data_IF_452999991994
#
_entry.id   IF_452999991994
#
_cell.length_a   1.000
_cell.length_b   1.000
_cell.length_c   1.000
_cell.angle_alpha   90.00
_cell.angle_beta   90.00
_cell.angle_gamma   90.00
#
_symmetry.space_group_name_H-M   'P 1'
#
loop_
_entity.id
_entity.type
_entity.pdbx_description
1 polymer ?
#
# COMPACT_ATOMS: atom_id res chain seq x y z
N UNK A 1 6.55 -10.54 28.26
CA UNK A 1 6.25 -9.50 28.07
C UNK A 1 4.99 -9.35 26.37
N UNK A 2 3.50 -9.26 26.76
CA UNK A 2 2.78 -9.70 25.96
C UNK A 2 2.77 -8.09 25.29
N UNK A 3 3.61 -7.64 24.28
CA UNK A 3 3.90 -5.78 23.69
C UNK A 3 2.97 -5.05 23.69
N UNK A 4 1.21 -5.52 23.76
CA UNK A 4 0.26 -4.92 23.67
C UNK A 4 -0.46 -5.06 22.16
N UNK A 5 0.51 -5.26 21.34
CA UNK A 5 0.18 -5.80 19.89
C UNK A 5 -0.67 -6.46 19.59
N UNK A 6 -1.79 -6.58 19.68
CA UNK A 6 -2.81 -8.16 19.70
C UNK A 6 -3.22 -8.13 18.52
N UNK A 7 -2.56 -8.58 17.56
CA UNK A 7 -2.99 -8.99 15.65
C UNK A 7 -4.58 -9.34 15.61
N UNK A 8 -5.67 -8.32 14.64
CA UNK A 8 -6.76 -8.12 14.43
C UNK A 8 -6.89 -9.55 13.22
N UNK A 9 -6.16 -9.28 12.25
CA UNK A 9 -6.30 -10.29 11.28
C UNK A 9 -5.22 -10.17 10.48
N UNK A 10 -4.81 -11.60 9.78
CA UNK A 10 -3.52 -11.84 9.32
C UNK A 10 -4.27 -11.96 7.83
N UNK A 11 -3.86 -11.66 6.69
CA UNK A 11 -3.92 -11.79 5.13
C UNK A 11 -2.32 -11.76 4.41
N UNK A 12 -2.55 -13.38 3.34
CA UNK A 12 -1.71 -13.27 2.23
C UNK A 12 -2.68 -13.29 0.87
N UNK A 13 -1.54 -12.98 -0.30
CA UNK A 13 -2.53 -13.41 -1.50
C UNK A 13 -0.85 -13.71 -2.62
N UNK A 14 -1.45 -14.41 -3.37
CA UNK A 14 0.08 -15.12 -4.32
C UNK A 14 -0.80 -13.91 -5.77
N UNK A 15 0.62 -13.94 -6.23
CA UNK A 15 0.55 -12.96 -7.43
C UNK A 15 0.13 -13.41 -8.29
N UNK A 16 -0.11 -13.22 -9.27
CA UNK A 16 -0.71 -13.70 -10.63
C UNK A 16 0.51 -13.99 -11.70
N UNK A 17 0.53 -14.44 -12.56
CA UNK A 17 1.71 -14.81 -13.51
C UNK A 17 2.33 -13.22 -14.16
N UNK A 18 1.36 -12.49 -14.47
CA UNK A 18 1.76 -11.12 -14.83
C UNK A 18 1.79 -9.76 -14.26
N UNK A 19 1.54 -10.11 -12.19
CA UNK A 19 2.14 -9.36 -11.54
C UNK A 19 3.39 -9.89 -10.79
N UNK A 20 3.72 -11.60 -11.12
CA UNK A 20 5.30 -11.93 -11.09
C UNK A 20 6.48 -11.57 -11.80
N UNK A 21 6.06 -10.69 -12.79
CA UNK A 21 7.01 -9.55 -13.57
C UNK A 21 6.63 -8.02 -13.30
N UNK A 22 5.92 -7.58 -12.22
CA UNK A 22 5.92 -6.39 -11.76
C UNK A 22 7.49 -6.24 -10.67
N UNK A 23 8.18 -4.88 -10.69
CA UNK A 23 8.89 -4.27 -10.44
C UNK A 23 8.41 -4.36 -8.58
N UNK A 24 9.77 -5.07 -7.53
CA UNK A 24 9.49 -5.05 -6.37
C UNK A 24 8.72 -3.84 -5.53
N UNK A 25 8.54 -2.59 -5.94
CA UNK A 25 7.92 -1.82 -5.49
C UNK A 25 6.42 -1.49 -5.72
N UNK A 26 6.33 -2.13 -7.52
CA UNK A 26 4.95 -2.03 -8.00
C UNK A 26 4.25 -3.04 -7.27
N UNK A 27 4.67 -4.22 -6.59
CA UNK A 27 4.33 -5.53 -5.61
C UNK A 27 3.75 -5.32 -4.19
N UNK A 28 4.76 -3.99 -3.39
CA UNK A 28 4.76 -3.77 -2.58
C UNK A 28 3.17 -2.84 -2.60
N UNK A 29 3.49 -1.80 -3.90
CA UNK A 29 1.98 -1.08 -4.11
C UNK A 29 0.45 -1.59 -3.67
N UNK A 30 1.00 -2.86 -4.94
CA UNK A 30 -0.43 -3.74 -5.12
C UNK A 30 -0.67 -4.26 -4.13
N UNK A 31 0.30 -4.70 -2.91
CA UNK A 31 -0.17 -5.84 -1.76
C UNK A 31 -0.74 -4.50 -0.96
N UNK A 32 -0.42 -3.32 -0.59
CA UNK A 32 -1.47 -2.24 0.28
C UNK A 32 -2.64 -2.15 -0.22
N UNK A 33 -2.88 -1.84 -1.82
CA UNK A 33 -4.01 -1.68 -2.45
C UNK A 33 -4.89 -2.82 -2.33
N UNK A 34 -4.38 -4.18 -2.50
CA UNK A 34 -5.35 -4.98 -1.94
C UNK A 34 -5.44 -5.51 -0.89
N UNK A 35 -4.78 -4.98 0.37
CA UNK A 35 -4.81 -5.63 1.60
C UNK A 35 -5.82 -4.37 2.48
N UNK A 36 -6.01 -3.06 1.83
CA UNK A 36 -7.34 -1.98 2.06
C UNK A 36 -8.03 -2.27 1.95
N UNK A 37 -8.44 -2.97 0.24
CA UNK A 37 -9.58 -3.15 -0.24
C UNK A 37 -10.34 -4.25 0.39
N UNK A 38 -9.21 -5.37 0.93
CA UNK A 38 -9.70 -6.69 1.85
C UNK A 38 -10.36 -6.45 3.25
N UNK A 39 -9.28 -5.26 3.97
CA UNK A 39 -9.98 -4.77 5.38
C UNK A 39 -10.71 -3.31 4.80
N UNK A 40 -11.90 -3.65 4.30
CA UNK A 40 -12.86 -2.57 4.22
C UNK A 40 -13.28 -1.81 6.03
N UNK A 41 -13.31 -2.31 6.91
CA UNK A 41 -13.30 -1.84 8.21
C UNK A 41 -11.94 -0.41 8.72
N UNK A 42 -10.94 -0.64 7.57
CA UNK A 42 -9.89 0.52 7.60
C UNK A 42 -9.98 1.88 6.85
N UNK A 43 -11.00 1.41 5.69
CA UNK A 43 -11.51 2.82 4.51
C UNK A 43 -12.59 3.86 6.00
N UNK A 44 -11.98 5.22 5.94
CA UNK A 44 -12.56 6.40 6.63
C UNK A 44 -12.11 6.01 7.83
N UNK A 45 -11.17 5.22 7.82
CA UNK A 45 -10.50 6.22 9.25
C UNK A 45 -8.93 5.73 9.11
N UNK A 46 -7.84 6.46 10.11
CA UNK A 46 -6.79 6.64 9.88
C UNK A 46 -5.91 5.72 10.24
N UNK A 47 -5.24 4.93 9.84
CA UNK A 47 -4.38 4.16 10.33
C UNK A 47 -2.69 4.34 9.74
N UNK A 48 -1.79 3.67 9.67
CA UNK A 48 -0.53 3.75 9.61
C UNK A 48 0.06 2.60 8.72
N UNK A 49 0.17 2.68 7.63
CA UNK A 49 0.98 1.39 6.57
C UNK A 49 2.50 1.40 7.39
N UNK A 50 3.03 0.00 7.73
CA UNK A 50 4.47 0.27 8.19
C UNK A 50 5.33 -0.71 6.93
N UNK A 51 5.66 0.06 6.29
CA UNK A 51 6.71 -0.77 5.23
C UNK A 51 8.12 -0.83 5.47
N UNK A 52 8.85 -1.46 4.89
CA UNK A 52 10.15 -1.50 4.63
C UNK A 52 10.89 -1.05 3.71
N UNK A 53 10.21 -0.57 2.72
CA UNK A 53 10.90 -0.10 1.47
C UNK A 53 10.64 1.34 1.66
N UNK A 54 11.61 2.07 1.31
CA UNK A 54 11.40 3.63 1.36
C UNK A 54 11.06 4.39 0.29
N UNK A 55 10.92 3.97 -1.07
CA UNK A 55 10.49 4.51 -2.17
C UNK A 55 9.05 4.49 -1.75
N UNK A 56 8.30 3.75 -1.36
CA UNK A 56 7.21 3.34 -1.15
C UNK A 56 6.38 4.86 -0.18
N UNK A 57 7.41 5.30 0.75
CA UNK A 57 7.13 6.30 1.87
C UNK A 57 6.86 7.37 0.68
N UNK A 58 8.05 7.72 0.04
CA UNK A 58 7.56 8.98 -0.74
C UNK A 58 6.37 8.77 -1.80
N UNK A 59 6.08 8.02 -2.20
CA UNK A 59 4.60 7.88 -3.12
C UNK A 59 3.72 7.89 -2.50
N UNK A 60 3.67 7.39 -0.88
CA UNK A 60 2.44 7.37 -0.02
C UNK A 60 2.43 8.86 0.06
N UNK A 61 3.34 9.69 1.06
CA UNK A 61 3.53 10.94 1.29
C UNK A 61 2.49 11.78 0.96
N UNK A 62 1.49 12.12 2.24
CA UNK A 62 0.53 13.24 1.76
C UNK A 62 1.40 14.63 1.59
N UNK A 63 2.33 14.79 2.17
CA UNK A 63 3.25 15.83 1.90
C UNK A 63 3.69 15.77 0.43
N UNK A 64 4.53 15.04 0.16
CA UNK A 64 4.96 14.51 -0.79
C UNK A 64 4.25 14.88 -2.41
N UNK A 65 4.05 15.03 -3.20
CA UNK A 65 3.66 15.56 -4.47
C UNK A 65 3.82 13.93 -4.92
N UNK A 66 3.32 13.45 -6.00
CA UNK A 66 3.56 12.16 -6.90
C UNK A 66 4.54 12.31 -7.57
N UNK A 67 5.82 12.23 -8.04
CA UNK A 67 6.95 12.69 -8.53
C UNK A 67 6.51 12.70 -10.34
N UNK A 68 6.77 14.02 -10.96
CA UNK A 68 7.00 13.25 -12.22
C UNK A 68 7.10 12.44 -13.22
N UNK A 69 7.95 11.76 -12.99
CA UNK A 69 8.42 10.58 -13.49
C UNK A 69 7.83 8.92 -13.01
N UNK A 70 6.71 9.25 -11.98
CA UNK A 70 5.92 7.96 -11.71
C UNK A 70 5.89 7.29 -12.63
N UNK A 71 5.88 5.81 -13.05
CA UNK A 71 5.12 4.95 -13.86
C UNK A 71 3.77 5.29 -14.02
N UNK A 72 3.04 4.95 -14.86
CA UNK A 72 1.41 5.30 -15.33
C UNK A 72 0.64 4.50 -14.15
N UNK A 73 0.95 3.37 -13.27
CA UNK A 73 0.70 2.66 -12.48
C UNK A 73 0.87 2.87 -11.17
N UNK A 74 1.61 3.61 -10.52
CA UNK A 74 2.01 4.00 -9.85
C UNK A 74 1.42 5.40 -9.26
N UNK A 75 1.15 5.95 -10.46
CA UNK A 75 0.02 7.16 -10.40
C UNK A 75 -1.08 6.59 -9.50
N UNK A 76 -1.52 6.06 -10.48
CA UNK A 76 -3.31 5.13 -10.20
C UNK A 76 -3.05 4.34 -8.57
N UNK A 77 -2.17 3.88 -8.50
CA UNK A 77 -1.98 3.75 -6.67
C UNK A 77 -2.05 5.02 -5.85
N UNK A 78 -1.52 5.89 -5.98
CA UNK A 78 -1.27 7.02 -5.45
C UNK A 78 -2.81 8.05 -5.60
N UNK A 79 -3.28 7.88 -6.56
CA UNK A 79 -4.97 8.78 -6.52
C UNK A 79 -5.87 7.57 -5.74
N UNK A 80 -5.77 6.35 -5.84
CA UNK A 80 -6.27 5.71 -5.24
C UNK A 80 -6.44 5.50 -3.79
N UNK A 81 -5.14 5.75 -3.47
CA UNK A 81 -5.21 5.81 -2.01
C UNK A 81 -5.07 7.12 -1.52
N UNK A 82 -5.62 8.17 -2.05
CA UNK A 82 -4.77 9.57 -1.33
C UNK A 82 -7.05 9.86 -1.49
N UNK A 83 -7.36 8.95 -1.50
CA UNK A 83 -8.97 9.09 -1.72
C UNK A 83 -9.87 8.22 -0.55
N UNK A 84 -8.73 7.63 0.49
CA UNK A 84 -9.16 7.11 1.05
C UNK A 84 -9.60 7.85 2.57
N UNK A 85 -8.93 8.54 2.73
CA UNK A 85 -9.27 10.09 3.62
C UNK A 85 -10.99 9.79 3.79
#
# INVERSE_FOLDING_TARGET
MDDGNRPIAFASRTLYKTEERYSQLDKEALAILWVVKKFFYLCGRHFTIVTDHQPLKYIFSPDKGIPAMSVARQQRYAVFLSGLD
#
